data_IF_402724015066
#
_entry.id   IF_402724015066
#
_cell.length_a   1.000
_cell.length_b   1.000
_cell.length_c   1.000
_cell.angle_alpha   90.00
_cell.angle_beta   90.00
_cell.angle_gamma   90.00
#
_symmetry.space_group_name_H-M   'P 1'
#
loop_
_entity.id
_entity.type
_entity.pdbx_description
1 polymer ?
#
# COMPACT_ATOMS: atom_id res chain seq x y z
N UNK A 1 -4.21 -2.71 2.82
CA UNK A 1 -5.08 -1.64 3.12
C UNK A 1 -4.20 -0.11 2.99
N UNK A 2 -4.62 1.16 3.00
CA UNK A 2 -4.32 2.03 2.87
C UNK A 2 -4.76 3.57 3.90
N UNK A 3 -4.01 4.94 3.53
CA UNK A 3 -4.24 5.36 5.01
C UNK A 3 -5.29 6.25 4.19
N UNK A 4 -6.51 6.31 5.47
CA UNK A 4 -7.81 6.52 5.49
C UNK A 4 -7.38 8.27 5.07
N UNK A 5 -6.35 8.69 5.83
CA UNK A 5 -6.64 10.44 5.44
C UNK A 5 -6.43 10.88 4.36
N UNK A 6 -5.64 10.19 3.46
CA UNK A 6 -5.49 10.54 2.11
C UNK A 6 -6.21 9.86 1.06
N UNK A 7 -6.94 8.90 1.03
CA UNK A 7 -7.89 8.12 0.64
C UNK A 7 -9.48 8.09 1.78
N UNK A 8 -10.50 8.61 1.51
CA UNK A 8 -11.31 8.65 2.46
C UNK A 8 -12.29 7.48 1.55
N UNK A 9 -11.54 6.35 2.41
CA UNK A 9 -12.21 5.15 1.48
C UNK A 9 -12.58 4.56 2.97
N UNK A 10 -13.77 3.60 2.95
CA UNK A 10 -14.03 2.22 4.81
C UNK A 10 -13.37 1.32 4.75
N UNK A 11 -12.54 0.87 3.67
CA UNK A 11 -11.61 0.02 4.08
C UNK A 11 -10.20 0.52 4.22
N UNK A 12 -9.68 2.09 4.23
CA UNK A 12 -8.63 2.04 4.27
C UNK A 12 -8.59 2.45 6.09
N UNK A 13 -7.48 2.22 6.39
CA UNK A 13 -7.03 2.57 8.00
C UNK A 13 -6.38 4.03 8.19
N UNK A 14 -7.22 4.00 9.27
CA UNK A 14 -7.52 5.33 10.25
C UNK A 14 -6.24 5.66 11.17
N UNK A 15 -5.63 6.44 11.35
CA UNK A 15 -4.76 7.17 12.23
C UNK A 15 -4.91 6.13 13.30
N UNK A 16 -5.62 6.26 14.53
CA UNK A 16 -5.42 5.32 15.52
C UNK A 16 -5.88 3.95 15.58
N UNK A 17 -6.20 3.11 14.37
CA UNK A 17 -5.86 2.11 14.19
C UNK A 17 -3.79 1.86 13.34
N UNK A 18 -3.75 2.64 12.98
CA UNK A 18 -2.20 2.24 12.57
C UNK A 18 -1.64 2.95 13.96
N UNK A 19 -1.81 3.63 14.74
CA UNK A 19 -1.16 3.51 16.14
C UNK A 19 -1.37 2.50 16.78
N UNK A 20 -1.85 2.11 17.35
CA UNK A 20 -2.54 0.84 18.04
C UNK A 20 -1.84 -0.55 17.48
N UNK A 21 -1.93 -0.80 15.95
CA UNK A 21 -1.15 -1.85 15.90
C UNK A 21 0.58 -1.71 16.07
N UNK A 22 1.16 0.06 15.54
CA UNK A 22 2.44 0.28 16.17
C UNK A 22 2.57 -0.13 17.60
N UNK A 23 1.79 0.48 18.51
CA UNK A 23 2.07 -0.21 19.81
C UNK A 23 1.99 -1.43 20.28
N UNK A 24 1.68 -2.45 19.19
CA UNK A 24 1.96 -3.66 19.98
C UNK A 24 2.68 -4.47 18.81
N UNK A 25 4.03 -3.40 18.06
CA UNK A 25 5.14 -4.14 18.05
C UNK A 25 4.69 -4.75 16.28
N UNK A 26 3.50 -4.38 15.72
CA UNK A 26 3.15 -5.04 14.11
C UNK A 26 3.26 -4.00 13.28
N UNK A 27 2.48 -4.37 11.98
CA UNK A 27 3.11 -3.58 10.76
C UNK A 27 1.60 -3.41 9.92
N UNK A 28 1.63 -2.12 9.14
CA UNK A 28 0.62 -1.85 8.55
C UNK A 28 1.40 -2.13 6.95
N UNK A 29 0.59 -3.02 6.25
CA UNK A 29 1.22 -3.30 4.54
C UNK A 29 0.23 -2.26 3.80
N UNK A 30 1.14 -1.37 3.26
CA UNK A 30 0.36 -0.14 2.13
C UNK A 30 -0.05 -1.00 1.08
N UNK A 31 -0.78 -1.40 0.32
CA UNK A 31 -1.30 -2.12 -0.96
C UNK A 31 -1.41 -1.37 -1.77
N UNK A 32 -1.50 -1.64 -3.46
CA UNK A 32 -1.69 -1.24 -4.43
C UNK A 32 -2.99 -1.03 -5.21
N UNK A 33 -3.53 -1.21 -4.37
CA UNK A 33 -4.96 -1.52 -4.83
C UNK A 33 -5.65 -0.40 -5.35
N UNK A 34 -6.08 0.05 -6.55
CA UNK A 34 -6.12 1.52 -6.83
C UNK A 34 -7.05 2.30 -6.48
N UNK A 35 -8.92 1.48 -5.65
CA UNK A 35 -9.53 2.65 -4.91
C UNK A 35 -9.34 3.12 -3.59
N UNK A 36 -8.18 2.45 -2.93
CA UNK A 36 -7.68 2.42 -1.52
C UNK A 36 -6.37 3.94 -2.16
N UNK A 37 -5.71 3.87 -2.93
CA UNK A 37 -5.06 4.70 -2.95
C UNK A 37 -5.21 6.42 -3.48
N UNK A 38 -6.26 5.91 -4.81
CA UNK A 38 -6.82 7.60 -4.85
C UNK A 38 -8.25 6.96 -5.73
N UNK A 39 -9.21 7.91 -5.18
CA UNK A 39 -10.54 7.70 -6.07
C UNK A 39 -10.90 8.43 -7.35
N UNK A 40 -10.01 10.10 -7.32
CA UNK A 40 -10.38 10.81 -8.47
C UNK A 40 -10.43 10.54 -9.90
N UNK A 41 -8.87 9.34 -9.93
CA UNK A 41 -8.50 9.02 -11.14
C UNK A 41 -7.30 7.73 -10.99
N UNK A 42 -7.38 7.35 -11.80
CA UNK A 42 -5.96 6.37 -11.86
C UNK A 42 -4.71 6.58 -11.12
N UNK A 43 -4.90 5.91 -10.07
CA UNK A 43 -3.54 6.13 -8.72
C UNK A 43 -1.89 6.24 -9.73
N UNK A 44 -1.22 6.86 -9.61
CA UNK A 44 0.28 6.65 -9.91
C UNK A 44 1.03 5.95 -9.04
N UNK A 45 2.53 5.80 -8.85
CA UNK A 45 3.23 5.09 -7.92
C UNK A 45 3.36 6.49 -6.62
N UNK A 46 3.51 7.71 -7.37
CA UNK A 46 4.28 8.58 -6.58
C UNK A 46 2.67 8.93 -5.15
N UNK A 47 1.32 9.08 -6.04
CA UNK A 47 0.35 8.74 -4.85
C UNK A 47 0.26 7.60 -3.68
N UNK A 48 1.01 5.83 -4.35
CA UNK A 48 1.32 5.20 -3.36
C UNK A 48 2.43 5.58 -2.41
N UNK A 49 3.46 6.06 -2.54
CA UNK A 49 4.15 6.59 -2.12
C UNK A 49 4.02 7.92 -1.06
N UNK A 50 3.19 8.54 -1.45
CA UNK A 50 2.49 9.30 -0.08
C UNK A 50 1.83 8.97 0.62
N UNK A 51 1.25 7.35 0.32
CA UNK A 51 0.94 6.64 1.56
C UNK A 51 1.43 6.21 2.23
N UNK A 52 2.90 6.04 2.12
CA UNK A 52 4.21 5.57 2.94
C UNK A 52 4.70 6.65 3.70
N UNK A 53 5.00 7.61 3.82
CA UNK A 53 5.64 9.08 3.98
C UNK A 53 4.14 9.31 5.00
N UNK A 54 3.35 9.38 4.80
CA UNK A 54 2.56 9.59 5.71
C UNK A 54 2.10 8.99 6.75
N UNK A 55 2.54 7.60 7.06
CA UNK A 55 2.17 6.05 7.55
C UNK A 55 3.62 6.34 8.09
N UNK A 56 4.68 6.69 7.72
CA UNK A 56 6.29 6.89 8.55
C UNK A 56 6.50 8.20 9.09
N UNK A 57 5.35 8.82 9.14
CA UNK A 57 5.25 10.34 9.66
C UNK A 57 4.47 9.94 11.12
N UNK A 58 3.50 8.77 11.14
CA UNK A 58 2.27 8.84 11.79
C UNK A 58 2.97 7.88 12.98
N UNK A 59 3.63 6.52 12.21
CA UNK A 59 3.54 5.82 13.31
C UNK A 59 5.21 4.91 13.40
N UNK A 60 6.28 5.43 12.47
CA UNK A 60 7.41 5.09 12.40
C UNK A 60 8.02 4.08 11.04
N UNK A 61 8.94 4.23 10.31
CA UNK A 61 9.76 3.05 9.50
C UNK A 61 9.35 1.47 9.67
N UNK A 62 9.39 1.62 11.06
CA UNK A 62 9.73 -0.23 11.71
C UNK A 62 8.23 -0.66 11.51
N UNK A 63 7.23 0.28 11.47
CA UNK A 63 5.72 -0.30 11.48
C UNK A 63 4.79 -0.57 10.07
N UNK A 64 6.36 -0.03 8.92
CA UNK A 64 4.90 -0.11 7.51
C UNK A 64 5.98 -1.46 6.95
N UNK A 65 5.57 -1.48 6.02
CA UNK A 65 5.77 -2.68 4.94
C UNK A 65 5.11 -2.51 3.92
N UNK A 66 5.58 -3.41 2.78
CA UNK A 66 5.09 -3.51 1.73
C UNK A 66 4.08 -4.65 1.18
N UNK A 67 2.98 -3.95 0.67
CA UNK A 67 1.85 -4.90 -0.07
C UNK A 67 1.64 -5.02 -1.08
N UNK A 68 0.72 -5.73 -2.21
CA UNK A 68 0.29 -5.25 -3.36
C UNK A 68 -1.25 -5.68 -3.30
N UNK A 69 -1.49 -6.97 -2.65
CA UNK A 69 -3.08 -6.79 -2.71
C UNK A 69 -2.95 -8.13 -4.17
N UNK A 70 -1.79 -8.03 -4.82
CA UNK A 70 -2.16 -9.12 -6.15
C UNK A 70 -2.43 -10.34 -5.89
N UNK A 71 -3.17 -11.02 -7.05
CA UNK A 71 -3.51 -12.37 -7.17
C UNK A 71 -2.82 -12.45 -8.64
N UNK A 72 -2.10 -13.97 -8.11
CA UNK A 72 -1.35 -14.82 -9.69
C UNK A 72 -2.64 -15.51 -10.04
N UNK A 73 -3.21 -15.20 -11.18
CA UNK A 73 -4.01 -15.72 -11.99
C UNK A 73 -4.62 -14.81 -13.29
N UNK A 74 -4.69 -15.79 -14.32
CA UNK A 74 -5.07 -15.61 -15.74
C UNK A 74 -6.14 -15.06 -15.93
N UNK A 75 -6.86 -14.56 -14.48
CA UNK A 75 -7.90 -14.58 -14.18
C UNK A 75 -8.35 -12.57 -14.77
N UNK A 76 -8.71 -12.23 -16.01
CA UNK A 76 -9.21 -11.46 -16.20
C UNK A 76 -10.20 -10.69 -15.70
N UNK A 77 -10.83 -10.67 -14.20
CA UNK A 77 -11.10 -10.43 -13.28
C UNK A 77 -11.56 -8.53 -12.81
N UNK A 78 -12.46 -8.07 -13.85
CA UNK A 78 -12.30 -6.86 -13.83
C UNK A 78 -13.15 -6.32 -12.00
N UNK A 79 -12.06 -6.59 -11.31
CA UNK A 79 -12.65 -6.69 -9.86
C UNK A 79 -12.84 -4.54 -9.25
N UNK A 80 -11.59 -4.23 -10.62
CA UNK A 80 -12.06 -2.62 -10.22
C UNK A 80 -13.52 -2.01 -10.37
N UNK A 81 -14.38 -3.26 -11.25
CA UNK A 81 -15.59 -2.98 -12.28
C UNK A 81 -16.75 -2.11 -10.35
N UNK A 82 -17.64 -0.84 -11.08
CA UNK A 82 -18.24 -0.58 -10.02
C UNK A 82 -19.56 -1.09 -9.73
N UNK A 83 -19.64 -2.07 -10.76
CA UNK A 83 -20.96 -3.23 -9.81
C UNK A 83 -20.30 -4.08 -9.16
N UNK A 84 -19.08 -4.33 -8.98
CA UNK A 84 -18.83 -5.52 -8.44
C UNK A 84 -18.74 -5.35 -7.02
N UNK A 85 -17.58 -4.14 -6.54
CA UNK A 85 -17.35 -3.02 -5.57
C UNK A 85 -18.13 -2.14 -5.16
N UNK A 86 -19.19 -1.76 -5.22
CA UNK A 86 -19.55 -0.47 -6.01
C UNK A 86 -19.25 0.72 -4.56
N UNK A 87 -19.20 -0.09 -3.13
CA UNK A 87 -18.98 0.33 -1.93
C UNK A 87 -17.04 1.06 -1.87
N UNK A 88 -16.05 0.47 -2.66
CA UNK A 88 -14.90 -0.19 -2.35
C UNK A 88 -14.26 1.23 -3.66
N UNK A 89 -15.05 1.18 -4.90
CA UNK A 89 -14.81 1.89 -6.31
C UNK A 89 -15.55 2.81 -5.84
N UNK A 90 -16.44 3.73 -5.03
CA UNK A 90 -17.38 4.64 -4.90
C UNK A 90 -17.68 4.66 -6.15
N UNK A 91 -18.21 3.65 -7.05
CA UNK A 91 -18.44 4.48 -8.81
C UNK A 91 -17.25 4.91 -9.62
N UNK A 92 -16.54 4.86 -8.74
CA UNK A 92 -15.37 4.95 -10.34
C UNK A 92 -15.00 3.82 -10.73
N UNK A 93 -14.36 4.27 -12.29
CA UNK A 93 -13.63 3.46 -13.24
C UNK A 93 -12.69 3.14 -13.13
N UNK A 94 -11.28 2.80 -12.93
CA UNK A 94 -9.97 2.37 -13.00
C UNK A 94 -9.83 1.73 -14.35
N UNK A 95 -8.32 1.96 -14.63
CA UNK A 95 -7.59 1.28 -16.01
C UNK A 95 -7.06 0.17 -15.65
N UNK A 96 -7.61 -1.30 -14.81
CA UNK A 96 -7.02 -1.74 -13.84
C UNK A 96 -6.73 -1.93 -12.58
N UNK A 97 -6.44 -2.63 -11.96
CA UNK A 97 -5.96 -2.39 -10.43
C UNK A 97 -4.58 -2.15 -9.81
N UNK A 98 -3.53 -1.85 -10.40
CA UNK A 98 -2.27 -1.46 -10.59
C UNK A 98 -2.03 -0.19 -10.79
N UNK A 99 -1.49 0.37 -10.16
CA UNK A 99 -0.61 2.04 -9.99
C UNK A 99 -0.35 2.38 -11.89
N UNK A 100 -0.46 3.49 -12.19
CA UNK A 100 0.65 3.74 -13.33
C UNK A 100 2.42 3.91 -12.83
N UNK A 101 2.92 3.15 -13.91
CA UNK A 101 4.20 3.10 -12.90
C UNK A 101 4.76 1.62 -12.17
N UNK A 102 3.26 0.90 -11.94
CA UNK A 102 3.61 -0.42 -10.96
C UNK A 102 2.52 -0.91 -11.31
N UNK A 103 1.77 -1.78 -12.37
CA UNK A 103 1.18 -2.80 -12.94
C UNK A 103 1.74 -4.15 -12.74
N UNK A 104 2.72 -4.48 -12.92
CA UNK A 104 3.30 -5.68 -12.92
C UNK A 104 4.72 -6.02 -11.88
N UNK A 105 5.17 -7.25 -11.60
CA UNK A 105 5.77 -7.48 -10.52
C UNK A 105 7.62 -7.44 -11.68
N UNK A 106 7.32 -6.94 -12.55
CA UNK A 106 8.89 -7.07 -13.68
C UNK A 106 9.04 -5.59 -13.03
N UNK A 107 8.00 -4.49 -12.57
CA UNK A 107 8.04 -3.12 -12.62
C UNK A 107 8.11 -2.98 -11.16
N UNK A 108 8.56 -3.73 -10.31
CA UNK A 108 9.04 -3.70 -8.88
C UNK A 108 10.27 -2.51 -8.50
N UNK A 109 11.23 -2.56 -9.27
CA UNK A 109 12.34 -1.47 -9.54
C UNK A 109 12.16 -0.25 -9.40
N UNK A 110 11.01 0.06 -10.23
CA UNK A 110 10.12 1.52 -10.13
C UNK A 110 9.97 1.72 -8.54
N UNK A 111 9.35 0.94 -7.91
CA UNK A 111 9.32 1.16 -6.38
C UNK A 111 10.34 1.31 -6.23
N UNK A 112 11.38 1.15 -5.51
CA UNK A 112 12.51 1.02 -4.94
C UNK A 112 13.15 2.83 -5.70
N UNK A 113 13.43 3.11 -6.80
CA UNK A 113 13.25 4.08 -7.71
C UNK A 113 13.23 5.50 -7.11
N UNK A 114 11.64 5.07 -7.10
CA UNK A 114 10.80 6.06 -6.62
C UNK A 114 11.17 6.33 -5.21
N UNK A 115 11.48 5.64 -4.18
CA UNK A 115 11.66 5.71 -2.54
C UNK A 115 12.93 5.97 -2.76
N UNK A 116 14.02 5.92 -3.55
CA UNK A 116 15.25 6.46 -3.48
C UNK A 116 15.01 8.14 -4.11
N UNK A 117 14.43 8.43 -4.73
CA UNK A 117 14.23 9.87 -5.44
C UNK A 117 13.65 10.63 -4.18
N UNK A 118 12.54 9.93 -3.22
CA UNK A 118 12.14 10.80 -1.79
C UNK A 118 13.04 10.60 -0.88
N UNK A 119 14.66 9.98 -1.01
CA UNK A 119 15.55 9.98 -0.13
C UNK A 119 15.46 9.09 0.43
N UNK A 120 15.17 8.07 0.37
CA UNK A 120 14.25 6.84 1.66
C UNK A 120 16.43 6.57 1.47
N UNK A 121 16.52 5.80 2.37
CA UNK A 121 18.10 4.96 2.72
C UNK A 121 17.85 3.84 2.33
N UNK A 122 18.75 3.19 1.85
CA UNK A 122 18.95 1.53 1.56
C UNK A 122 18.21 1.24 2.87
N UNK A 123 18.57 1.19 4.04
CA UNK A 123 18.04 0.28 5.40
C UNK A 123 16.85 0.86 5.37
N UNK A 124 15.83 2.16 4.97
CA UNK A 124 14.42 2.10 5.53
C UNK A 124 13.89 1.17 3.85
N UNK A 125 14.37 1.17 2.69
CA UNK A 125 14.13 0.34 2.11
C UNK A 125 13.94 -0.98 2.35
N UNK A 126 14.87 -1.26 2.57
CA UNK A 126 15.07 -2.45 3.16
C UNK A 126 14.12 -2.90 4.30
N UNK A 127 13.72 -2.40 5.54
CA UNK A 127 12.97 -2.61 6.28
C UNK A 127 11.50 -2.55 5.53
N UNK A 128 11.13 -1.26 4.56
CA UNK A 128 9.74 -1.33 4.05
C UNK A 128 9.55 -2.56 3.17
N UNK A 129 10.26 -3.24 2.47
CA UNK A 129 10.29 -4.27 1.13
C UNK A 129 10.54 -5.59 1.77
N UNK A 130 10.38 -5.96 3.29
CA UNK A 130 10.27 -7.15 3.84
C UNK A 130 10.78 -7.21 5.36
N UNK A 131 11.81 -6.07 5.75
CA UNK A 131 12.47 -6.18 7.00
C UNK A 131 11.64 -6.57 7.99
N UNK A 132 10.34 -5.43 7.89
CA UNK A 132 9.53 -5.60 9.17
C UNK A 132 8.35 -6.58 9.22
N UNK A 133 8.11 -7.16 8.30
CA UNK A 133 7.27 -8.15 8.17
C UNK A 133 8.23 -9.36 8.54
N UNK A 134 9.30 -9.43 8.24
CA UNK A 134 10.10 -10.71 8.49
C UNK A 134 10.66 -10.62 10.28
N UNK A 135 10.49 -9.07 10.58
CA UNK A 135 10.98 -9.07 12.10
C UNK A 135 10.19 -9.42 13.08
N UNK A 136 8.04 -9.16 12.62
CA UNK A 136 6.98 -9.48 13.13
C UNK A 136 6.81 -11.14 13.14
N UNK A 137 7.27 -11.90 11.66
CA UNK A 137 6.84 -13.43 11.61
C UNK A 137 7.76 -14.04 12.73
N UNK A 138 9.23 -13.57 12.86
CA UNK A 138 10.06 -13.92 13.78
C UNK A 138 9.91 -13.78 15.51
N UNK A 139 8.87 -12.87 15.82
CA UNK A 139 8.70 -12.47 17.13
C UNK A 139 7.50 -13.58 17.15
N UNK A 140 6.33 -13.89 16.53
CA UNK A 140 5.41 -14.51 16.81
C UNK A 140 5.41 -16.12 16.43
N UNK A 141 5.81 -16.41 15.52
CA UNK A 141 6.04 -17.88 14.86
C UNK A 141 7.67 -18.75 15.62
N UNK A 142 7.14 -19.16 16.77
CA UNK A 142 8.11 -19.38 17.71
C UNK A 142 8.04 -21.26 17.60
#
# INVERSE_FOLDING_TARGET
TAVRKITENPRCVTDDMMKAVADKGGTIGITTFSPFIRTERQPTLDDYLDHYDYAIDLIGEDHVTFATDWFDGKTKVNWATPWYYPEVTQGKKYDGLGLIGFRTRAELPNVVEGMLKRNYSAARITKLLGGNFIRVLKEVWK
#
